data_IF_597267111622
#
_entry.id   IF_597267111622
#
_cell.length_a   1.000
_cell.length_b   1.000
_cell.length_c   1.000
_cell.angle_alpha   90.00
_cell.angle_beta   90.00
_cell.angle_gamma   90.00
#
_symmetry.space_group_name_H-M   'P 1'
#
loop_
_entity.id
_entity.type
_entity.pdbx_description
1 polymer ?
#
# COMPACT_ATOMS: atom_id res chain seq x y z
N UNK A 1 -9.06 -10.06 13.77
CA UNK A 1 -7.76 -9.00 14.14
C UNK A 1 -6.42 -9.72 14.72
N UNK A 2 -5.72 -10.60 13.82
CA UNK A 2 -4.43 -10.91 14.59
C UNK A 2 -3.10 -10.81 13.31
N UNK A 3 -3.07 -11.45 12.07
CA UNK A 3 -1.85 -11.11 11.32
C UNK A 3 -1.07 -9.69 11.62
N UNK A 4 -1.62 -9.00 11.03
CA UNK A 4 -1.31 -7.36 11.24
C UNK A 4 -0.76 -6.95 12.22
N UNK A 5 -1.30 -7.42 13.56
CA UNK A 5 -0.84 -7.32 15.24
C UNK A 5 0.67 -8.37 16.03
N UNK A 6 0.27 -9.37 15.17
CA UNK A 6 1.41 -10.53 15.20
C UNK A 6 2.82 -10.19 14.53
N UNK A 7 2.75 -9.39 14.01
CA UNK A 7 4.17 -8.96 13.17
C UNK A 7 4.11 -9.61 11.79
N UNK A 8 2.81 -10.66 10.78
CA UNK A 8 2.68 -10.77 9.87
C UNK A 8 3.37 -10.06 8.99
N UNK A 9 3.11 -8.69 8.73
CA UNK A 9 3.07 -7.56 7.74
C UNK A 9 4.37 -7.40 7.56
N UNK A 10 5.33 -7.89 8.09
CA UNK A 10 7.17 -7.20 8.29
C UNK A 10 7.72 -8.30 7.16
N UNK A 11 7.53 -9.37 7.49
CA UNK A 11 7.25 -10.36 6.65
C UNK A 11 7.24 -10.40 5.04
N UNK A 12 6.03 -9.83 5.08
CA UNK A 12 5.40 -9.56 3.56
C UNK A 12 6.43 -8.60 2.83
N UNK A 13 6.16 -7.59 3.35
CA UNK A 13 7.06 -5.98 3.12
C UNK A 13 8.66 -6.65 2.42
N UNK A 14 9.05 -7.34 3.09
CA UNK A 14 10.67 -7.67 3.04
C UNK A 14 10.35 -9.17 1.67
N UNK A 15 9.59 -9.82 1.82
CA UNK A 15 8.84 -10.92 0.30
C UNK A 15 8.93 -9.90 -0.95
N UNK A 16 7.92 -8.65 -0.51
CA UNK A 16 7.62 -7.42 -1.21
C UNK A 16 8.74 -6.89 -2.01
N UNK A 17 10.10 -6.74 -1.33
CA UNK A 17 11.28 -6.21 -1.76
C UNK A 17 12.37 -6.89 -1.85
N UNK A 18 11.99 -8.33 -2.43
CA UNK A 18 13.02 -9.68 -2.90
C UNK A 18 13.37 -9.39 -4.36
N UNK A 19 14.09 -9.98 -4.69
CA UNK A 19 14.64 -10.32 -6.01
C UNK A 19 14.39 -11.17 -6.62
N UNK A 20 13.47 -12.41 -5.76
CA UNK A 20 12.61 -13.27 -6.17
C UNK A 20 11.39 -13.32 -6.54
N UNK A 21 11.24 -13.44 -7.96
CA UNK A 21 9.55 -13.10 -8.79
C UNK A 21 8.43 -13.67 -7.97
N UNK A 22 8.54 -14.95 -8.31
CA UNK A 22 7.91 -15.79 -7.69
C UNK A 22 7.10 -15.49 -6.34
N UNK A 23 7.58 -14.82 -5.39
CA UNK A 23 7.09 -14.53 -4.72
C UNK A 23 6.27 -12.86 -4.58
N UNK A 24 6.50 -12.61 -5.52
CA UNK A 24 5.92 -10.90 -5.67
C UNK A 24 4.27 -11.03 -5.30
N UNK A 25 3.89 -11.76 -6.45
CA UNK A 25 2.52 -12.53 -6.24
C UNK A 25 1.86 -12.32 -4.94
N UNK A 26 2.37 -13.36 -4.93
CA UNK A 26 1.73 -13.82 -3.19
C UNK A 26 1.99 -12.88 -2.37
N UNK A 27 3.39 -11.99 -1.56
CA UNK A 27 3.34 -10.75 -0.78
C UNK A 27 2.39 -9.91 -1.53
N UNK A 28 2.24 -9.32 -2.58
CA UNK A 28 1.28 -8.50 -3.09
C UNK A 28 0.35 -8.81 -2.51
N UNK A 29 -0.27 -9.86 -3.35
CA UNK A 29 -2.18 -10.24 -2.68
C UNK A 29 -2.21 -10.76 -1.37
N UNK A 30 -1.16 -10.95 -0.24
CA UNK A 30 -1.60 -11.34 1.35
C UNK A 30 -1.47 -9.76 2.05
N UNK A 31 -0.52 -8.61 1.26
CA UNK A 31 -0.86 -7.03 1.29
C UNK A 31 -2.42 -6.69 1.23
N UNK A 32 -2.53 -7.20 -0.07
CA UNK A 32 -3.62 -6.41 -0.18
C UNK A 32 -4.66 -7.36 0.38
N UNK A 33 -5.04 -8.35 0.58
CA UNK A 33 -6.01 -9.22 1.50
C UNK A 33 -5.86 -8.27 2.58
N UNK A 34 -5.13 -8.03 3.58
CA UNK A 34 -4.82 -7.42 4.48
C UNK A 34 -5.34 -5.97 4.75
N UNK A 35 -4.92 -4.94 3.84
CA UNK A 35 -5.22 -4.05 3.47
C UNK A 35 -6.99 -4.06 3.77
N UNK A 36 -7.74 -4.73 3.62
CA UNK A 36 -9.46 -5.17 3.88
C UNK A 36 -9.70 -4.54 5.14
N UNK A 37 -8.34 -5.03 5.90
CA UNK A 37 -8.97 -4.24 6.89
C UNK A 37 -7.73 -3.44 7.53
N UNK A 38 -8.79 -1.99 8.23
CA UNK A 38 -8.37 -0.36 8.53
C UNK A 38 -6.70 -0.31 9.26
N UNK A 39 -7.52 -1.73 10.43
CA UNK A 39 -5.98 -2.14 11.48
C UNK A 39 -4.67 -2.34 10.95
N UNK A 40 -5.12 -3.20 9.75
CA UNK A 40 -3.67 -3.68 9.24
C UNK A 40 -3.26 -3.00 8.04
N UNK A 41 -4.23 -1.97 7.36
CA UNK A 41 -3.58 -1.48 6.57
C UNK A 41 -2.93 -0.16 6.93
N UNK A 42 -3.36 0.26 8.38
CA UNK A 42 -2.12 1.07 9.04
C UNK A 42 -0.77 0.72 9.45
N UNK A 43 -0.96 -0.70 10.24
CA UNK A 43 0.04 -1.10 10.21
C UNK A 43 1.09 -1.36 9.06
N UNK A 44 0.57 -1.66 7.69
CA UNK A 44 1.49 -1.67 6.27
C UNK A 44 1.63 -0.16 6.29
N UNK A 45 1.12 0.62 6.60
CA UNK A 45 2.18 1.94 6.22
C UNK A 45 3.04 2.30 6.90
N UNK A 46 2.46 2.34 8.23
CA UNK A 46 3.82 2.51 9.29
C UNK A 46 4.82 1.34 8.98
N UNK A 47 4.91 0.06 9.17
CA UNK A 47 5.94 -0.52 8.78
C UNK A 47 6.61 -0.37 7.11
N UNK A 48 6.30 0.77 6.32
CA UNK A 48 7.02 0.86 5.57
C UNK A 48 6.79 0.24 3.95
N UNK A 49 5.72 -0.73 4.41
CA UNK A 49 4.92 -1.34 2.96
C UNK A 49 4.52 -0.46 1.94
N UNK A 50 4.26 0.99 2.14
CA UNK A 50 3.95 1.48 0.87
C UNK A 50 4.81 1.36 -0.29
N UNK A 51 6.13 2.04 0.11
CA UNK A 51 7.17 1.56 -0.80
C UNK A 51 7.90 0.60 -1.37
N UNK A 52 7.09 -0.49 -0.46
CA UNK A 52 7.65 -2.55 -0.72
C UNK A 52 6.28 -2.15 -1.85
N UNK A 53 5.08 -1.93 -2.03
CA UNK A 53 3.70 -1.70 -3.20
C UNK A 53 4.48 -0.90 -4.32
N UNK A 54 5.12 0.05 -4.08
CA UNK A 54 5.35 0.84 -4.97
C UNK A 54 6.67 0.14 -5.97
N UNK A 55 7.39 -0.07 -5.13
CA UNK A 55 8.30 -1.15 -5.58
C UNK A 55 8.14 -1.97 -6.42
N UNK A 56 7.25 -2.94 -5.86
CA UNK A 56 6.39 -4.21 -6.57
C UNK A 56 6.02 -3.42 -8.39
N UNK A 57 5.17 -1.90 -7.84
CA UNK A 57 4.48 -1.64 -9.30
C UNK A 57 5.39 -1.48 -9.88
N UNK A 58 6.84 -0.81 -9.98
CA UNK A 58 7.79 -0.66 -10.58
C UNK A 58 8.41 -1.75 -11.15
N UNK A 59 9.03 -2.57 -10.22
CA UNK A 59 9.96 -3.46 -10.70
C UNK A 59 10.08 -4.73 -10.83
N UNK A 60 8.32 -5.65 -10.49
CA UNK A 60 8.09 -6.67 -10.61
C UNK A 60 7.65 -7.21 -12.40
N UNK A 61 8.39 -8.32 -12.28
CA UNK A 61 8.06 -8.45 -13.84
C UNK A 61 6.39 -9.64 -14.18
N UNK A 62 5.78 -9.46 -13.06
CA UNK A 62 4.76 -10.24 -12.74
C UNK A 62 3.87 -9.02 -12.71
N UNK A 63 2.94 -9.57 -14.08
CA UNK A 63 1.96 -8.29 -14.52
C UNK A 63 0.46 -8.55 -13.10
N UNK A 64 0.27 -9.30 -12.64
CA UNK A 64 -0.39 -9.87 -11.57
C UNK A 64 -0.18 -8.88 -10.80
N UNK A 65 0.94 -8.97 -10.25
CA UNK A 65 1.94 -8.66 -8.66
C UNK A 65 1.89 -6.94 -9.18
N UNK A 66 1.85 -6.21 -9.67
CA UNK A 66 2.13 -4.64 -10.37
C UNK A 66 0.51 -4.76 -10.22
N UNK A 67 -0.48 -5.24 -10.52
CA UNK A 67 -1.72 -5.16 -10.86
C UNK A 67 -2.52 -5.15 -9.30
N UNK A 68 -1.93 -6.44 -8.36
CA UNK A 68 -2.51 -6.03 -6.95
C UNK A 68 -2.08 -5.13 -6.08
N UNK A 69 -0.51 -5.04 -6.28
CA UNK A 69 -0.21 -3.84 -5.42
C UNK A 69 -0.45 -2.73 -5.75
N UNK A 70 -1.09 -2.06 -6.91
CA UNK A 70 -1.66 -0.91 -7.55
C UNK A 70 -3.03 -0.94 -6.52
N UNK A 71 -4.19 -1.79 -6.79
CA UNK A 71 -5.34 -2.22 -5.93
C UNK A 71 -4.96 -2.13 -4.26
N UNK A 72 -4.44 -2.23 -3.77
CA UNK A 72 -3.70 -2.14 -2.63
C UNK A 72 -3.66 -0.87 -1.95
N UNK A 73 -2.88 0.01 -2.98
CA UNK A 73 -2.11 1.09 -3.21
C UNK A 73 -3.61 2.07 -3.31
N UNK A 74 -4.36 1.83 -3.70
CA UNK A 74 -5.68 2.19 -4.30
C UNK A 74 -6.84 2.07 -3.16
N UNK A 75 -6.85 0.79 -2.31
CA UNK A 75 -7.95 0.77 -1.54
C UNK A 75 -7.20 1.30 -0.22
N UNK A 76 -6.03 1.60 0.23
CA UNK A 76 -5.19 1.95 1.38
C UNK A 76 -5.67 3.71 1.49
N UNK A 77 -5.71 4.32 0.02
CA UNK A 77 -5.41 5.11 0.01
C UNK A 77 -7.21 6.02 -0.91
N UNK A 78 -7.78 5.25 -0.92
CA UNK A 78 -9.72 5.13 -1.23
C UNK A 78 -9.88 6.24 -0.28
N UNK A 79 -11.40 7.15 -0.33
CA UNK A 79 -11.34 7.69 0.59
C UNK A 79 -12.46 7.24 1.69
N UNK A 80 -12.28 6.26 2.12
CA UNK A 80 -12.39 5.40 3.04
C UNK A 80 -11.49 5.28 4.76
N UNK A 81 -10.24 5.89 4.30
CA UNK A 81 -9.79 5.80 5.26
C UNK A 81 -9.44 7.46 5.83
N UNK A 82 -10.60 8.24 5.47
CA UNK A 82 -10.69 9.58 5.90
C UNK A 82 -11.41 9.75 7.11
N UNK A 83 -12.16 8.79 7.02
CA UNK A 83 -13.03 8.07 8.64
C UNK A 83 -12.75 7.54 9.73
N UNK A 84 -10.79 7.02 9.73
CA UNK A 84 -10.14 6.65 10.89
C UNK A 84 -9.89 8.09 11.48
N UNK A 85 -8.98 9.01 10.64
CA UNK A 85 -8.20 10.10 11.18
C UNK A 85 -9.15 10.77 11.58
N UNK A 86 -10.67 10.88 10.92
CA UNK A 86 -11.87 11.70 12.25
C UNK A 86 -11.52 10.99 13.72
N UNK A 87 -11.46 9.86 13.59
CA UNK A 87 -11.62 8.90 14.81
C UNK A 87 -10.56 9.18 15.79
N UNK A 88 -9.51 9.62 15.11
CA UNK A 88 -8.14 10.00 15.74
C UNK A 88 -7.93 11.81 16.03
N UNK A 89 -8.59 12.15 15.52
CA UNK A 89 -8.48 13.45 15.40
C UNK A 89 -9.15 14.53 16.91
N UNK A 90 -8.58 13.97 18.02
CA UNK A 90 -8.23 14.59 19.33
C UNK A 90 -7.25 14.65 19.76
N UNK A 91 -6.38 14.37 19.25
CA UNK A 91 -4.81 14.43 19.30
C UNK A 91 -3.89 14.72 18.41
N UNK A 92 -2.86 15.50 17.98
CA UNK A 92 -1.82 16.73 17.47
C UNK A 92 -1.67 16.75 15.85
N UNK A 93 -1.19 17.43 15.59
CA UNK A 93 -0.32 18.10 14.45
C UNK A 93 -0.40 18.38 13.18
N UNK A 94 -0.83 19.36 13.11
CA UNK A 94 -1.11 20.19 11.70
C UNK A 94 -0.04 20.18 10.87
N UNK A 95 0.92 18.74 10.56
CA UNK A 95 1.83 19.06 9.56
C UNK A 95 2.22 17.33 9.09
N UNK A 96 1.14 16.66 8.78
CA UNK A 96 1.57 15.61 8.09
C UNK A 96 0.69 15.31 7.06
N UNK A 97 -0.15 16.43 6.92
CA UNK A 97 -1.38 16.29 5.78
C UNK A 97 -0.70 17.00 4.55
N UNK A 98 0.10 18.01 4.51
CA UNK A 98 0.45 17.78 3.20
C UNK A 98 1.59 17.52 2.68
N UNK A 99 1.80 16.29 3.57
CA UNK A 99 3.27 15.67 2.68
C UNK A 99 2.38 13.91 2.30
N UNK A 100 0.84 14.01 3.46
CA UNK A 100 0.44 12.71 2.33
C UNK A 100 -0.54 13.23 1.64
N UNK A 101 -0.92 14.47 0.92
CA UNK A 101 -1.33 14.69 -0.21
C UNK A 101 -0.53 14.95 -1.19
N UNK A 102 0.84 15.21 -1.02
CA UNK A 102 1.72 15.06 -2.04
C UNK A 102 2.03 13.58 -2.58
N UNK A 103 1.71 12.78 -1.79
CA UNK A 103 2.12 11.21 -2.19
C UNK A 103 0.58 10.79 -2.27
N UNK A 104 -0.74 11.23 -1.84
CA UNK A 104 -1.89 10.77 -3.01
C UNK A 104 -1.55 11.21 -4.69
N UNK A 105 -1.08 12.32 -4.72
CA UNK A 105 -1.07 13.09 -6.18
C UNK A 105 -0.07 12.00 -7.03
N UNK A 106 1.11 12.00 -6.37
CA UNK A 106 2.11 11.21 -6.85
C UNK A 106 1.28 9.91 -7.56
N UNK A 107 0.84 9.08 -6.33
CA UNK A 107 -0.06 7.20 -6.65
C UNK A 107 -0.78 7.39 -7.94
N UNK A 108 -1.44 9.08 -8.02
CA UNK A 108 -2.42 8.66 -8.88
C UNK A 108 -1.90 9.41 -10.21
N UNK A 109 -0.61 10.22 -10.52
CA UNK A 109 0.03 10.32 -11.28
C UNK A 109 0.35 8.56 -11.92
N UNK A 110 1.20 8.08 -11.49
CA UNK A 110 1.77 6.64 -11.75
C UNK A 110 0.76 5.84 -12.54
N UNK A 111 -0.50 5.84 -11.41
CA UNK A 111 -1.83 5.03 -12.33
C UNK A 111 -2.08 5.72 -13.65
N UNK A 112 -2.10 6.96 -13.83
CA UNK A 112 -2.66 7.04 -15.16
C UNK A 112 -2.05 7.11 -15.83
N UNK A 113 -0.13 7.20 -15.98
CA UNK A 113 1.07 6.96 -16.76
C UNK A 113 0.88 5.71 -16.73
N UNK A 114 0.66 4.37 -16.07
CA UNK A 114 0.03 3.06 -16.47
C UNK A 114 -0.64 2.58 -17.51
N UNK A 115 -1.54 2.91 -17.07
CA UNK A 115 -3.35 3.11 -18.10
C UNK A 115 -3.09 3.59 -19.44
N UNK A 116 -2.45 4.63 -19.54
CA UNK A 116 -1.63 5.93 -20.65
C UNK A 116 -1.14 4.79 -21.60
N UNK A 117 -0.18 3.91 -20.98
CA UNK A 117 1.30 3.22 -22.15
C UNK A 117 0.51 1.88 -21.83
N UNK A 118 -0.90 1.52 -21.89
CA UNK A 118 -1.49 0.29 -22.19
C UNK A 118 -2.09 0.72 -22.90
N UNK A 119 -2.33 1.48 -23.99
CA UNK A 119 -3.15 1.77 -25.27
C UNK A 119 -1.82 2.49 -26.25
#
# INVERSE_FOLDING_TARGET
>A
IAIGREGGVAPLIALARSAVVDVHETAAGALWNLAFNPGNALCIVEGGGVQALIHLCSSSLSKMARFMAALAQAYMFDGRMEDIASIGSSLEGTSESENLDVIRRMALKHIEDFCAGYF
#
